data_IF_804083359959
#
_entry.id   IF_804083359959
#
_cell.length_a   1.000
_cell.length_b   1.000
_cell.length_c   1.000
_cell.angle_alpha   90.00
_cell.angle_beta   90.00
_cell.angle_gamma   90.00
#
_symmetry.space_group_name_H-M   'P 1'
#
loop_
_entity.id
_entity.type
_entity.pdbx_description
1 polymer ?
#
# COMPACT_ATOMS: atom_id res chain seq x y z
N UNK A 1 51.38 6.42 -26.01
CA UNK A 1 50.42 5.45 -26.76
C UNK A 1 49.24 6.23 -25.75
N UNK A 2 48.25 6.78 -26.20
CA UNK A 2 47.71 7.81 -26.18
C UNK A 2 46.08 7.10 -26.11
N UNK A 3 45.08 7.02 -25.49
CA UNK A 3 44.15 6.22 -25.17
C UNK A 3 43.23 6.58 -26.67
N UNK A 4 43.18 5.63 -26.92
CA UNK A 4 41.95 5.05 -28.34
C UNK A 4 41.04 4.10 -27.67
N UNK A 5 40.15 4.62 -26.75
CA UNK A 5 38.42 4.12 -26.29
C UNK A 5 37.67 5.45 -26.41
N UNK A 6 37.46 6.16 -27.56
CA UNK A 6 36.79 7.28 -27.75
C UNK A 6 35.10 6.40 -28.19
N UNK A 7 34.55 7.19 -27.58
CA UNK A 7 32.92 6.67 -27.94
C UNK A 7 32.24 5.39 -28.64
N UNK A 8 32.58 4.89 -26.93
CA UNK A 8 31.03 4.09 -26.98
C UNK A 8 30.44 4.85 -26.08
N UNK A 9 28.59 5.38 -26.03
CA UNK A 9 28.40 5.98 -25.15
C UNK A 9 28.15 5.00 -24.63
N UNK A 10 28.59 5.49 -23.06
CA UNK A 10 29.04 4.44 -21.78
C UNK A 10 27.60 3.89 -21.53
N UNK A 11 27.36 2.99 -21.94
CA UNK A 11 25.55 2.28 -21.73
C UNK A 11 25.50 2.59 -20.49
N UNK A 12 26.42 2.00 -19.07
CA UNK A 12 26.39 1.61 -18.18
C UNK A 12 26.06 3.31 -17.23
N UNK A 13 27.16 3.99 -17.70
CA UNK A 13 27.33 5.27 -17.26
C UNK A 13 25.45 5.91 -17.11
N UNK A 14 24.86 6.16 -18.85
CA UNK A 14 24.05 6.26 -19.16
C UNK A 14 22.29 5.38 -18.11
N UNK A 15 23.07 4.27 -18.20
CA UNK A 15 22.01 3.58 -17.23
C UNK A 15 21.81 3.70 -15.74
N UNK A 16 22.96 3.90 -15.32
CA UNK A 16 23.45 4.58 -14.04
C UNK A 16 22.66 6.00 -13.50
N UNK A 17 22.78 6.87 -14.38
CA UNK A 17 22.15 8.77 -14.35
C UNK A 17 20.85 8.25 -14.88
N UNK A 18 20.17 7.35 -15.72
CA UNK A 18 19.07 7.20 -15.72
C UNK A 18 18.10 6.73 -14.17
N UNK A 19 18.86 5.80 -14.15
CA UNK A 19 18.34 5.05 -12.64
C UNK A 19 18.35 6.48 -11.60
N UNK A 20 19.75 6.67 -11.54
CA UNK A 20 19.62 7.71 -10.28
C UNK A 20 18.55 8.99 -10.26
N UNK A 21 18.19 9.35 -11.53
CA UNK A 21 17.13 10.61 -11.89
C UNK A 21 15.77 10.20 -12.01
N UNK A 22 15.94 8.58 -12.33
CA UNK A 22 13.77 8.08 -12.94
C UNK A 22 13.84 8.64 -13.94
N UNK A 23 14.40 9.06 -14.69
CA UNK A 23 14.07 9.69 -16.10
C UNK A 23 15.35 9.54 -17.16
N UNK A 24 15.93 9.11 -18.29
CA UNK A 24 16.82 9.73 -19.08
C UNK A 24 17.23 11.48 -19.26
N UNK A 25 18.48 11.18 -19.17
CA UNK A 25 18.93 12.89 -18.79
C UNK A 25 18.63 13.86 -20.28
N UNK A 26 18.64 13.21 -21.16
CA UNK A 26 18.34 13.44 -22.78
C UNK A 26 17.19 13.86 -22.97
N UNK A 27 16.08 13.34 -22.37
CA UNK A 27 14.61 13.89 -21.75
C UNK A 27 14.80 15.27 -21.20
N UNK A 28 15.28 15.65 -20.22
CA UNK A 28 15.50 16.37 -19.65
C UNK A 28 15.39 18.03 -20.45
N UNK A 29 17.04 17.57 -21.27
CA UNK A 29 17.29 18.87 -22.49
C UNK A 29 16.56 18.93 -23.40
N UNK A 30 15.53 17.95 -23.85
CA UNK A 30 14.17 18.43 -24.67
C UNK A 30 13.30 18.89 -24.20
N UNK A 31 12.90 19.16 -23.12
CA UNK A 31 11.97 19.30 -22.31
C UNK A 31 12.01 21.31 -22.12
N UNK A 32 13.63 21.45 -21.67
CA UNK A 32 14.11 22.40 -21.39
C UNK A 32 14.17 23.06 -23.29
N UNK A 33 14.64 22.55 -24.44
CA UNK A 33 14.94 23.40 -25.64
C UNK A 33 12.63 23.93 -25.89
N UNK A 34 12.13 22.90 -25.40
CA UNK A 34 10.66 22.89 -25.56
C UNK A 34 10.34 23.60 -25.09
N UNK A 35 10.38 24.50 -23.95
CA UNK A 35 10.25 25.41 -23.34
C UNK A 35 10.78 26.80 -23.71
N UNK A 36 11.48 26.65 -23.57
CA UNK A 36 12.52 28.08 -24.53
C UNK A 36 11.48 28.04 -25.89
N UNK A 37 11.65 27.28 -26.61
CA UNK A 37 10.83 27.80 -27.99
C UNK A 37 9.57 27.81 -27.51
N UNK A 38 8.65 27.34 -26.84
CA UNK A 38 7.29 27.98 -26.01
C UNK A 38 7.13 29.44 -25.95
N UNK A 39 8.52 29.90 -25.57
CA UNK A 39 8.89 31.00 -24.86
C UNK A 39 8.94 32.14 -25.51
N UNK A 40 9.95 32.26 -26.59
CA UNK A 40 10.13 32.64 -27.79
C UNK A 40 9.26 33.10 -28.50
N UNK A 41 8.24 32.01 -28.39
CA UNK A 41 6.93 32.47 -29.96
C UNK A 41 5.64 32.81 -28.50
N UNK A 42 5.64 32.77 -28.17
CA UNK A 42 4.87 33.79 -26.98
C UNK A 42 5.29 34.88 -26.60
N UNK A 43 6.67 35.23 -26.54
CA UNK A 43 7.35 36.99 -26.65
C UNK A 43 7.46 37.30 -27.68
N UNK A 44 7.18 36.67 -28.82
CA UNK A 44 7.03 37.04 -30.07
C UNK A 44 5.97 37.98 -30.74
N UNK A 45 5.29 37.21 -30.30
CA UNK A 45 3.33 37.14 -30.30
C UNK A 45 2.85 38.34 -29.49
N UNK A 46 3.71 38.41 -27.80
CA UNK A 46 3.40 39.39 -27.30
C UNK A 46 4.02 41.13 -27.63
N UNK A 47 5.41 41.05 -28.42
CA UNK A 47 5.87 41.95 -29.06
C UNK A 47 4.75 42.16 -30.45
N UNK A 48 4.71 41.57 -31.08
CA UNK A 48 3.50 42.25 -32.06
C UNK A 48 2.12 42.45 -31.65
N UNK A 49 1.53 42.07 -30.53
CA UNK A 49 0.61 42.31 -30.15
C UNK A 49 0.53 43.87 -29.17
N UNK A 50 1.59 44.06 -28.78
CA UNK A 50 2.01 45.48 -27.84
C UNK A 50 2.24 46.39 -29.00
N UNK A 51 2.84 46.11 -30.07
CA UNK A 51 3.50 47.17 -31.01
C UNK A 51 1.86 47.32 -31.63
N UNK A 52 1.07 46.35 -32.14
CA UNK A 52 -0.57 47.01 -32.74
C UNK A 52 -1.03 47.23 -31.82
N UNK A 53 -1.45 46.96 -30.19
CA UNK A 53 -2.00 48.26 -29.24
C UNK A 53 -1.22 49.35 -29.67
N UNK A 54 -0.55 49.59 -29.48
CA UNK A 54 0.52 51.44 -29.16
C UNK A 54 0.02 51.77 -30.52
N UNK A 55 0.27 50.96 -31.57
CA UNK A 55 -0.16 52.03 -32.78
C UNK A 55 -1.86 52.33 -32.95
N UNK A 56 -2.46 51.73 -31.95
CA UNK A 56 -4.10 52.11 -32.08
C UNK A 56 -4.16 52.77 -31.22
N UNK A 57 -3.72 53.14 -30.24
CA UNK A 57 -3.53 54.41 -29.18
C UNK A 57 -2.73 55.35 -30.16
N UNK A 58 -1.95 54.92 -30.65
CA UNK A 58 -1.36 56.51 -31.24
C UNK A 58 -2.45 56.99 -32.46
N UNK A 59 -3.12 56.25 -32.82
CA UNK A 59 -4.06 56.43 -34.11
C UNK A 59 -5.15 57.60 -33.12
N UNK A 60 -5.70 56.88 -32.03
CA UNK A 60 -6.82 57.68 -31.29
C UNK A 60 -6.30 58.53 -30.74
N UNK A 61 -5.13 59.38 -30.36
CA UNK A 61 -4.21 59.87 -29.54
C UNK A 61 -4.56 61.59 -30.09
N UNK A 62 -5.14 62.13 -31.44
CA UNK A 62 -5.43 62.92 -31.93
C UNK A 62 -3.79 63.43 -32.62
N UNK A 63 -4.14 64.62 -33.42
CA UNK A 63 -3.25 64.77 -34.23
C UNK A 63 -1.64 65.68 -33.78
N UNK A 64 -1.33 65.59 -33.03
CA UNK A 64 -0.06 66.82 -32.42
C UNK A 64 1.13 65.95 -31.94
N UNK A 65 1.36 65.23 -32.16
CA UNK A 65 2.45 64.71 -32.62
C UNK A 65 3.28 63.70 -33.51
N UNK A 66 4.67 64.07 -34.14
CA UNK A 66 5.45 63.10 -34.85
C UNK A 66 5.67 62.02 -34.57
N UNK A 67 4.68 61.31 -34.32
CA UNK A 67 4.66 59.89 -33.27
C UNK A 67 5.42 59.11 -34.25
N UNK A 68 6.23 58.35 -34.47
CA UNK A 68 6.85 57.23 -35.39
C UNK A 68 5.79 56.21 -35.60
N UNK A 69 5.01 55.31 -34.91
CA UNK A 69 4.36 54.78 -34.88
C UNK A 69 2.73 55.44 -35.66
N UNK A 70 2.85 56.53 -35.85
CA UNK A 70 1.55 56.48 -36.96
C UNK A 70 1.89 56.31 -38.53
N UNK A 71 3.14 56.07 -39.20
CA UNK A 71 3.93 55.87 -40.32
C UNK A 71 4.02 54.70 -40.42
N UNK A 72 4.20 53.49 -39.54
CA UNK A 72 4.34 52.24 -39.95
C UNK A 72 3.08 51.55 -39.78
N UNK A 73 3.26 50.76 -40.84
CA UNK A 73 2.51 50.12 -41.47
C UNK A 73 2.07 49.00 -40.48
N UNK A 74 0.36 48.26 -40.45
CA UNK A 74 0.82 47.33 -39.98
C UNK A 74 1.76 45.74 -40.65
N UNK A 75 1.66 45.68 -41.63
CA UNK A 75 2.75 44.93 -42.34
C UNK A 75 3.79 45.00 -42.25
N UNK A 76 4.47 46.20 -41.92
CA UNK A 76 5.60 46.32 -41.57
C UNK A 76 5.84 46.19 -40.30
N UNK A 77 4.72 46.28 -39.40
CA UNK A 77 5.57 45.36 -37.73
C UNK A 77 5.31 43.97 -38.52
N UNK A 78 4.60 43.36 -39.26
CA UNK A 78 4.74 42.26 -38.80
C UNK A 78 5.60 41.43 -39.73
N UNK A 79 6.18 42.04 -41.09
CA UNK A 79 7.60 41.46 -41.45
C UNK A 79 8.89 41.68 -40.72
N UNK A 80 8.57 43.08 -39.42
CA UNK A 80 9.63 43.12 -38.49
C UNK A 80 9.76 42.06 -37.49
N UNK A 81 8.25 41.74 -36.77
CA UNK A 81 8.66 40.23 -35.82
C UNK A 81 8.65 39.76 -36.64
N UNK A 82 8.34 39.18 -38.10
CA UNK A 82 8.83 37.55 -38.64
C UNK A 82 10.59 37.72 -38.70
N UNK A 83 11.02 39.03 -39.21
CA UNK A 83 12.53 38.93 -39.32
C UNK A 83 13.09 38.51 -37.99
N UNK A 84 12.46 39.32 -36.65
CA UNK A 84 13.33 39.09 -35.66
C UNK A 84 12.76 38.02 -34.91
N UNK A 85 11.61 36.99 -35.21
CA UNK A 85 11.26 35.48 -35.38
C UNK A 85 12.53 34.15 -35.45
N UNK A 86 12.53 34.71 -36.85
CA UNK A 86 13.65 33.52 -37.65
C UNK A 86 14.77 34.28 -37.42
N UNK A 87 15.32 35.43 -36.91
CA UNK A 87 16.56 35.99 -36.04
C UNK A 87 16.69 34.50 -34.86
N UNK A 88 15.81 35.25 -33.95
CA UNK A 88 16.04 34.62 -32.68
C UNK A 88 15.55 32.63 -32.82
N UNK A 89 15.20 32.21 -33.63
CA UNK A 89 15.03 30.48 -33.84
C UNK A 89 16.17 30.53 -34.09
N UNK A 90 17.10 31.21 -35.20
CA UNK A 90 18.52 31.10 -35.40
C UNK A 90 19.43 31.05 -34.44
N UNK A 91 19.34 31.67 -33.87
CA UNK A 91 20.11 32.00 -32.77
C UNK A 91 20.18 31.13 -31.24
N UNK A 92 18.77 30.65 -30.72
CA UNK A 92 18.38 29.63 -29.92
C UNK A 92 19.01 28.39 -30.48
N UNK A 93 18.17 28.14 -31.31
CA UNK A 93 18.80 26.52 -32.02
C UNK A 93 20.33 26.85 -32.04
N UNK A 94 20.87 27.21 -32.27
CA UNK A 94 22.34 27.29 -32.29
C UNK A 94 23.63 27.51 -30.86
N UNK A 95 22.81 28.32 -29.50
CA UNK A 95 23.32 27.98 -28.55
C UNK A 95 22.61 26.78 -27.82
N UNK A 96 21.06 26.67 -28.08
CA UNK A 96 20.79 24.87 -27.46
C UNK A 96 21.60 24.53 -27.72
N UNK A 97 22.26 23.97 -29.21
CA UNK A 97 22.59 22.56 -29.55
C UNK A 97 24.07 23.00 -28.57
N UNK A 98 24.83 23.71 -28.62
CA UNK A 98 25.71 23.91 -27.05
C UNK A 98 25.32 23.80 -26.01
N UNK A 99 24.31 24.22 -25.66
CA UNK A 99 23.80 23.77 -23.83
C UNK A 99 24.11 21.97 -23.72
N UNK A 100 22.88 21.31 -25.50
CA UNK A 100 22.67 19.91 -24.71
C UNK A 100 24.01 19.51 -25.13
N UNK A 101 24.98 19.82 -26.26
CA UNK A 101 26.34 19.31 -25.94
C UNK A 101 27.33 19.51 -24.83
N UNK A 102 26.87 20.54 -24.35
CA UNK A 102 27.96 21.06 -22.59
C UNK A 102 27.34 20.02 -21.94
N UNK A 103 26.21 20.01 -21.58
CA UNK A 103 25.03 19.51 -20.28
C UNK A 103 25.59 17.93 -20.46
N UNK A 104 25.42 17.38 -21.81
CA UNK A 104 25.75 15.89 -21.53
C UNK A 104 26.80 15.26 -21.75
N UNK A 105 27.88 16.31 -22.16
CA UNK A 105 29.52 16.01 -21.72
C UNK A 105 29.92 16.27 -20.46
N UNK A 106 29.36 17.28 -19.53
CA UNK A 106 29.95 17.79 -18.71
C UNK A 106 29.33 17.59 -17.52
N UNK A 107 28.19 17.65 -17.36
CA UNK A 107 27.23 17.73 -15.73
C UNK A 107 26.44 16.01 -15.64
N UNK A 108 25.90 15.51 -17.37
CA UNK A 108 25.28 14.75 -17.40
C UNK A 108 26.51 13.55 -17.57
N UNK A 109 28.03 13.50 -17.08
CA UNK A 109 28.85 12.51 -16.91
C UNK A 109 29.42 12.06 -15.93
N UNK A 110 29.75 11.18 -16.19
CA UNK A 110 30.45 10.26 -15.15
C UNK A 110 31.79 10.13 -15.58
N UNK A 111 33.04 9.56 -14.71
CA UNK A 111 34.19 8.97 -15.39
C UNK A 111 33.96 7.37 -15.01
N UNK A 112 34.52 7.36 -16.84
CA UNK A 112 34.32 5.88 -16.93
C UNK A 112 35.00 5.38 -15.95
N UNK A 113 36.46 5.73 -15.63
CA UNK A 113 37.12 4.95 -14.44
C UNK A 113 36.18 4.09 -13.53
N UNK A 114 35.62 5.30 -12.85
CA UNK A 114 35.35 5.26 -11.23
C UNK A 114 34.14 4.54 -11.41
N UNK A 115 33.15 3.92 -12.59
CA UNK A 115 31.90 3.56 -12.50
C UNK A 115 32.49 2.18 -13.19
N UNK A 116 34.05 1.61 -14.06
CA UNK A 116 33.48 0.45 -14.48
C UNK A 116 34.58 -0.53 -13.21
N UNK A 117 35.12 0.40 -12.35
CA UNK A 117 35.81 -0.51 -10.92
C UNK A 117 34.80 0.14 -10.01
N UNK A 118 33.43 0.30 -10.38
CA UNK A 118 32.41 0.28 -9.46
C UNK A 118 32.11 1.03 -7.86
N UNK A 119 33.02 1.88 -7.97
CA UNK A 119 33.28 3.14 -7.00
C UNK A 119 31.85 3.97 -6.52
N UNK A 120 31.00 3.78 -7.33
CA UNK A 120 29.92 4.80 -7.49
C UNK A 120 29.14 3.76 -8.08
N UNK A 121 28.00 3.98 -6.35
CA UNK A 121 26.89 3.20 -6.34
C UNK A 121 25.54 4.29 -5.89
N UNK A 122 24.81 3.89 -6.36
CA UNK A 122 23.45 4.62 -5.79
C UNK A 122 23.12 3.97 -4.52
N UNK A 123 22.16 4.80 -3.40
CA UNK A 123 21.45 4.43 -2.67
C UNK A 123 21.07 3.30 -2.60
N UNK A 124 20.03 2.64 -3.44
CA UNK A 124 19.45 1.60 -3.50
C UNK A 124 20.12 0.48 -3.44
N UNK A 125 20.96 0.68 -4.09
CA UNK A 125 22.65 -0.75 -4.45
C UNK A 125 23.36 -0.98 -3.04
N UNK A 126 22.80 -0.18 -1.77
CA UNK A 126 23.67 -0.75 -0.26
C UNK A 126 23.09 -1.89 -0.42
N UNK A 127 23.88 -2.60 0.56
CA UNK A 127 23.43 -4.17 0.70
C UNK A 127 23.32 -4.97 -0.04
N UNK A 128 22.95 -4.86 -1.38
CA UNK A 128 22.86 -6.04 -2.54
C UNK A 128 24.06 -6.64 -2.56
N UNK A 129 24.41 -7.57 -2.09
CA UNK A 129 25.09 -8.99 -2.85
C UNK A 129 24.97 -9.62 -3.81
N UNK A 130 25.51 -9.49 -4.65
CA UNK A 130 25.25 -10.14 -6.15
C UNK A 130 26.12 -11.96 -5.45
N UNK A 131 26.26 -12.18 -4.92
CA UNK A 131 27.27 -13.57 -4.52
C UNK A 131 26.06 -14.66 -5.15
N UNK A 132 26.38 -15.54 -5.26
CA UNK A 132 25.95 -17.01 -5.18
C UNK A 132 25.67 -17.48 -3.73
N UNK A 133 26.15 -16.98 -2.75
CA UNK A 133 26.01 -17.11 -1.67
C UNK A 133 24.19 -15.91 -0.92
N UNK A 134 24.25 -15.22 -1.63
CA UNK A 134 22.82 -14.64 -1.49
C UNK A 134 21.73 -15.40 -2.11
N UNK A 135 21.86 -15.60 -3.15
CA UNK A 135 20.87 -16.77 -3.84
C UNK A 135 20.20 -17.93 -2.78
N UNK A 136 21.26 -18.58 -1.92
CA UNK A 136 21.20 -19.57 -1.09
C UNK A 136 20.84 -19.36 -0.13
N UNK A 137 20.96 -18.05 0.91
CA UNK A 137 20.20 -17.58 1.60
C UNK A 137 19.09 -16.93 1.48
N UNK A 138 18.74 -16.52 0.04
CA UNK A 138 17.38 -16.03 -0.13
C UNK A 138 16.48 -17.10 0.08
N UNK A 139 17.08 -18.13 -0.85
CA UNK A 139 16.28 -19.50 -0.33
C UNK A 139 15.83 -20.57 0.97
N UNK A 140 16.73 -19.92 1.81
CA UNK A 140 16.84 -20.41 2.96
C UNK A 140 16.12 -19.46 3.95
N UNK A 141 15.81 -18.13 3.39
CA UNK A 141 14.94 -17.20 4.02
C UNK A 141 13.46 -17.44 3.55
N UNK A 142 13.23 -17.87 2.48
CA UNK A 142 11.89 -18.15 1.61
C UNK A 142 11.30 -19.25 2.48
N UNK A 143 12.04 -20.34 2.41
CA UNK A 143 11.75 -21.28 3.20
C UNK A 143 11.54 -21.11 4.60
N UNK A 144 11.99 -20.31 5.50
CA UNK A 144 12.09 -20.13 7.01
C UNK A 144 10.79 -19.87 6.97
N UNK A 145 10.50 -18.26 6.12
CA UNK A 145 9.40 -17.52 5.56
C UNK A 145 7.59 -18.20 5.29
N UNK A 146 8.24 -19.32 4.65
CA UNK A 146 6.84 -20.31 4.20
C UNK A 146 6.37 -21.21 5.40
N UNK A 147 7.18 -21.52 6.53
CA UNK A 147 7.87 -22.53 7.65
C UNK A 147 6.55 -21.77 8.60
N UNK A 148 7.12 -20.74 8.74
CA UNK A 148 6.47 -19.62 9.90
C UNK A 148 4.98 -19.34 9.16
N UNK A 149 4.91 -18.96 8.43
CA UNK A 149 3.26 -18.27 7.52
C UNK A 149 2.55 -20.12 7.81
N UNK A 150 2.96 -21.25 7.30
CA UNK A 150 2.30 -22.69 8.12
C UNK A 150 1.97 -22.45 9.58
N UNK A 151 2.95 -22.05 10.19
CA UNK A 151 2.58 -22.27 11.50
C UNK A 151 1.89 -21.34 12.41
N UNK A 152 1.80 -19.56 11.80
CA UNK A 152 0.59 -18.78 11.81
C UNK A 152 -0.67 -19.24 11.59
N UNK A 153 -0.54 -20.16 10.18
CA UNK A 153 -1.72 -20.77 9.78
C UNK A 153 -2.89 -21.73 10.93
N UNK A 154 -1.61 -22.62 11.61
CA UNK A 154 -1.76 -23.58 12.22
C UNK A 154 -2.41 -23.23 13.58
N UNK A 155 -1.76 -21.95 14.25
CA UNK A 155 -2.35 -21.34 15.05
C UNK A 155 -4.11 -20.82 15.55
N UNK A 156 -3.83 -19.91 14.30
CA UNK A 156 -4.68 -19.42 14.22
C UNK A 156 -6.53 -20.14 13.63
N UNK A 157 -6.21 -21.80 12.66
CA UNK A 157 -6.68 -22.67 13.09
C UNK A 157 -7.26 -23.12 14.17
N UNK A 158 -6.50 -23.47 14.84
CA UNK A 158 -6.29 -23.94 17.06
C UNK A 158 -7.17 -23.26 17.38
N UNK A 159 -6.84 -22.03 17.50
CA UNK A 159 -8.09 -21.32 17.93
C UNK A 159 -8.88 -20.69 17.88
N UNK A 160 -9.41 -21.07 16.54
CA UNK A 160 -10.91 -21.28 15.89
C UNK A 160 -11.16 -22.22 16.84
N UNK A 161 -11.10 -23.49 16.90
CA UNK A 161 -11.61 -24.75 17.27
C UNK A 161 -11.75 -24.55 18.56
N UNK A 162 -10.83 -24.00 19.42
CA UNK A 162 -10.67 -23.74 20.76
C UNK A 162 -11.60 -22.86 21.27
N UNK A 163 -12.12 -21.35 20.53
CA UNK A 163 -12.92 -20.65 20.45
C UNK A 163 -14.42 -21.40 20.48
N UNK A 164 -14.59 -22.17 19.42
CA UNK A 164 -15.57 -23.25 19.13
C UNK A 164 -16.29 -24.40 20.43
N UNK A 165 -15.46 -24.51 20.76
CA UNK A 165 -15.21 -25.22 22.19
C UNK A 165 -15.41 -24.79 23.36
N UNK A 166 -15.04 -23.59 23.38
CA UNK A 166 -15.87 -22.50 24.82
C UNK A 166 -16.83 -22.18 24.54
N UNK A 167 -17.47 -21.98 23.42
CA UNK A 167 -19.11 -21.81 23.35
C UNK A 167 -20.07 -23.07 23.25
N UNK A 168 -19.55 -24.16 22.95
CA UNK A 168 -20.02 -25.51 23.08
C UNK A 168 -20.18 -25.70 25.16
N UNK A 169 -19.29 -25.65 25.84
CA UNK A 169 -19.05 -25.67 26.98
C UNK A 169 -20.55 -24.83 27.53
N UNK A 170 -20.05 -23.79 26.80
CA UNK A 170 -20.90 -22.58 27.43
C UNK A 170 -22.20 -23.06 27.41
N UNK A 171 -22.48 -23.28 26.69
CA UNK A 171 -24.24 -23.95 25.86
C UNK A 171 -24.37 -25.10 26.82
N UNK A 172 -23.67 -25.92 27.21
CA UNK A 172 -23.65 -27.14 28.34
C UNK A 172 -24.08 -26.57 29.77
N UNK A 173 -22.98 -25.84 29.91
CA UNK A 173 -23.43 -25.46 31.19
C UNK A 173 -25.31 -24.81 31.83
N UNK A 174 -25.21 -23.63 30.32
CA UNK A 174 -26.50 -23.07 30.49
C UNK A 174 -27.62 -24.00 30.73
N UNK A 175 -27.46 -25.13 30.21
CA UNK A 175 -29.03 -26.19 29.68
C UNK A 175 -28.48 -26.85 30.91
N UNK A 176 -27.24 -27.42 31.51
CA UNK A 176 -27.41 -27.96 33.06
C UNK A 176 -27.77 -26.87 34.51
N UNK A 177 -28.05 -25.63 33.67
CA UNK A 177 -28.35 -24.88 35.09
C UNK A 177 -30.01 -24.34 34.68
N UNK A 178 -30.51 -24.39 33.54
CA UNK A 178 -32.14 -24.75 33.04
C UNK A 178 -32.47 -25.84 33.77
N UNK A 179 -31.63 -26.93 34.07
CA UNK A 179 -32.17 -27.70 34.07
C UNK A 179 -32.15 -28.08 35.75
N UNK A 180 -31.15 -27.64 36.67
CA UNK A 180 -31.30 -27.23 37.72
C UNK A 180 -32.36 -26.35 38.67
N UNK A 181 -32.83 -25.62 38.03
CA UNK A 181 -33.42 -24.25 37.78
C UNK A 181 -35.26 -25.49 37.77
N UNK A 182 -35.06 -25.95 36.66
CA UNK A 182 -36.19 -26.73 36.92
C UNK A 182 -36.39 -27.98 37.55
N UNK A 183 -35.11 -28.25 37.95
CA UNK A 183 -35.25 -29.24 39.52
C UNK A 183 -35.94 -28.51 40.57
N UNK A 184 -35.35 -27.36 41.26
CA UNK A 184 -35.29 -26.95 42.16
C UNK A 184 -36.51 -26.29 42.20
N UNK A 185 -37.10 -26.12 41.26
CA UNK A 185 -39.07 -25.54 41.32
C UNK A 185 -39.97 -26.71 41.19
N UNK A 186 -39.17 -28.01 41.31
CA UNK A 186 -40.06 -29.44 41.62
C UNK A 186 -39.88 -29.74 43.00
N UNK A 187 -38.61 -29.34 43.83
CA UNK A 187 -38.51 -29.71 45.17
C UNK A 187 -39.24 -28.20 45.99
N UNK A 188 -39.39 -27.59 45.41
CA UNK A 188 -40.26 -26.32 46.07
C UNK A 188 -41.57 -26.14 46.43
N UNK A 189 -42.18 -27.75 46.07
CA UNK A 189 -43.44 -28.64 46.42
C UNK A 189 -44.13 -28.50 47.74
N UNK A 190 -43.07 -28.05 49.05
CA UNK A 190 -43.52 -28.27 50.72
C UNK A 190 -43.47 -26.81 50.77
N UNK A 191 -44.65 -26.07 50.40
CA UNK A 191 -45.57 -25.00 51.20
C UNK A 191 -46.03 -24.33 50.57
N UNK A 192 -47.59 -24.45 50.22
CA UNK A 192 -48.67 -23.56 50.37
C UNK A 192 -48.77 -23.04 49.16
N UNK A 193 -49.55 -23.33 48.16
CA UNK A 193 -51.03 -23.14 47.12
C UNK A 193 -50.79 -23.95 45.78
N UNK A 194 -52.22 -23.54 45.24
CA UNK A 194 -52.62 -24.91 44.75
C UNK A 194 -52.59 -24.41 42.89
N UNK A 195 -51.05 -24.26 42.16
CA UNK A 195 -52.00 -24.20 40.76
C UNK A 195 -50.77 -24.91 39.97
N UNK A 196 -50.32 -26.23 40.37
CA UNK A 196 -50.80 -26.77 39.19
C UNK A 196 -51.30 -27.77 38.12
N UNK A 197 -51.64 -27.01 36.94
CA UNK A 197 -52.81 -27.71 36.20
C UNK A 197 -52.82 -29.32 36.12
N UNK A 198 -53.85 -29.89 35.76
CA UNK A 198 -53.68 -31.08 35.58
C UNK A 198 -52.61 -31.91 34.54
N UNK A 199 -52.35 -31.37 32.99
CA UNK A 199 -51.72 -31.74 32.25
C UNK A 199 -50.09 -31.54 32.69
N UNK A 200 -49.88 -30.46 33.33
CA UNK A 200 -48.27 -30.76 34.13
C UNK A 200 -47.69 -31.75 35.18
N UNK A 201 -49.08 -32.48 35.35
CA UNK A 201 -48.96 -33.50 36.41
C UNK A 201 -49.05 -34.73 35.44
N UNK A 202 -49.39 -34.69 34.36
CA UNK A 202 -49.60 -35.95 33.62
C UNK A 202 -48.23 -35.48 32.50
N UNK A 203 -47.29 -34.33 32.20
CA UNK A 203 -46.19 -34.74 31.29
C UNK A 203 -44.79 -34.61 31.97
N UNK A 204 -45.22 -34.74 33.65
CA UNK A 204 -44.18 -35.10 34.55
C UNK A 204 -44.30 -36.71 34.48
N UNK A 205 -44.89 -37.25 34.67
CA UNK A 205 -45.41 -38.80 34.47
C UNK A 205 -44.82 -39.07 33.14
N UNK A 206 -45.20 -38.67 31.92
CA UNK A 206 -44.34 -39.04 31.13
C UNK A 206 -43.05 -38.88 30.30
N UNK A 207 -42.21 -37.84 31.25
CA UNK A 207 -40.95 -37.43 31.19
C UNK A 207 -40.21 -38.80 32.24
N UNK A 208 -40.29 -40.01 32.32
CA UNK A 208 -39.85 -41.22 32.60
C UNK A 208 -39.95 -41.49 30.94
N UNK A 209 -38.60 -40.95 30.69
CA UNK A 209 -37.08 -41.37 31.40
C UNK A 209 -36.93 -39.78 31.52
N UNK A 210 -36.20 -39.80 32.66
CA UNK A 210 -35.49 -38.70 33.22
C UNK A 210 -33.90 -39.50 32.81
N UNK A 211 -33.55 -40.80 32.78
CA UNK A 211 -32.85 -41.37 32.75
C UNK A 211 -31.92 -41.44 31.27
N UNK A 212 -32.62 -41.85 30.17
CA UNK A 212 -32.03 -41.23 28.97
C UNK A 212 -31.53 -40.33 28.68
N UNK A 213 -32.17 -39.15 29.02
CA UNK A 213 -32.07 -37.55 29.04
C UNK A 213 -30.39 -37.37 30.07
N UNK A 214 -30.56 -38.09 31.02
CA UNK A 214 -29.11 -37.43 32.12
C UNK A 214 -28.05 -38.33 31.60
N UNK A 215 -28.37 -40.25 31.25
CA UNK A 215 -27.21 -40.39 30.49
C UNK A 215 -27.02 -39.99 29.05
N UNK A 216 -27.95 -39.15 28.37
CA UNK A 216 -27.20 -38.49 27.29
C UNK A 216 -26.41 -37.18 27.44
N UNK A 217 -26.74 -36.86 28.25
CA UNK A 217 -25.85 -35.41 28.95
C UNK A 217 -24.84 -36.16 29.77
N UNK A 218 -24.92 -36.90 30.41
CA UNK A 218 -23.51 -37.29 30.80
C UNK A 218 -22.33 -37.98 29.60
N UNK A 219 -23.19 -38.55 28.62
CA UNK A 219 -22.42 -38.71 27.35
C UNK A 219 -21.73 -37.60 26.92
N UNK A 220 -22.56 -36.49 26.47
CA UNK A 220 -21.94 -35.74 25.74
C UNK A 220 -20.55 -34.91 26.72
N UNK A 221 -20.81 -35.38 28.26
CA UNK A 221 -20.15 -34.48 28.85
C UNK A 221 -18.97 -35.51 29.16
N UNK A 222 -18.72 -36.74 28.55
CA UNK A 222 -17.96 -38.27 28.48
C UNK A 222 -17.62 -37.70 27.22
N UNK A 223 -18.31 -37.53 26.45
CA UNK A 223 -17.51 -36.92 24.98
C UNK A 223 -16.72 -35.96 24.79
N UNK A 224 -17.04 -34.82 25.73
CA UNK A 224 -16.22 -33.29 25.25
C UNK A 224 -14.91 -33.90 26.45
N UNK A 225 -15.06 -34.15 27.58
CA UNK A 225 -14.04 -34.71 28.32
C UNK A 225 -13.16 -35.50 27.44
N UNK A 226 -13.49 -36.58 26.78
CA UNK A 226 -12.78 -37.57 26.03
C UNK A 226 -11.86 -36.73 24.86
N UNK A 227 -12.63 -35.64 23.87
CA UNK A 227 -12.05 -34.94 23.02
C UNK A 227 -11.05 -33.69 23.53
N UNK A 228 -11.24 -33.59 25.02
CA UNK A 228 -10.45 -32.52 25.56
C UNK A 228 -9.44 -32.85 25.95
N UNK A 229 -9.20 -34.43 26.33
CA UNK A 229 -8.05 -35.06 26.61
C UNK A 229 -7.31 -35.40 25.06
N UNK A 230 -8.34 -35.51 24.11
CA UNK A 230 -7.59 -36.11 22.88
C UNK A 230 -7.15 -34.40 22.37
N UNK A 231 -7.44 -33.53 22.68
CA UNK A 231 -6.80 -32.33 22.43
C UNK A 231 -5.68 -31.88 23.19
N UNK A 232 -5.43 -32.35 24.45
CA UNK A 232 -4.23 -32.00 25.49
C UNK A 232 -3.19 -32.43 25.08
N UNK A 233 -3.47 -34.05 24.58
CA UNK A 233 -2.95 -35.11 24.25
C UNK A 233 -1.75 -34.76 22.45
N UNK A 234 -3.16 -34.10 21.71
CA UNK A 234 -2.12 -33.80 20.91
C UNK A 234 -1.14 -32.26 20.91
N UNK A 235 -1.47 -31.65 21.73
CA UNK A 235 -1.21 -30.39 22.48
C UNK A 235 0.12 -30.77 22.94
N UNK A 236 0.02 -31.30 24.02
CA UNK A 236 1.43 -32.06 24.59
C UNK A 236 2.44 -33.08 23.32
N UNK A 237 2.08 -33.61 22.64
CA UNK A 237 2.72 -34.32 21.34
C UNK A 237 3.40 -33.33 20.30
N UNK A 238 2.55 -32.11 20.39
CA UNK A 238 3.42 -31.27 19.29
C UNK A 238 4.70 -29.99 19.53
N UNK A 239 5.11 -30.14 21.04
CA UNK A 239 6.24 -29.74 21.15
C UNK A 239 6.19 -28.29 21.68
N UNK A 240 5.56 -27.63 21.95
CA UNK A 240 5.17 -26.49 22.23
C UNK A 240 5.20 -25.85 23.73
N UNK A 241 6.51 -26.36 23.72
CA UNK A 241 6.50 -25.53 25.46
C UNK A 241 6.07 -23.93 26.08
N UNK A 242 5.78 -23.03 24.79
CA UNK A 242 5.33 -21.63 25.20
C UNK A 242 4.21 -21.58 24.33
N UNK A 243 2.91 -21.47 24.18
CA UNK A 243 2.14 -20.53 23.35
C UNK A 243 1.30 -19.81 24.74
N UNK A 244 2.09 -18.84 24.99
CA UNK A 244 1.28 -18.14 25.94
C UNK A 244 0.38 -16.76 25.10
N UNK A 245 -1.15 -17.53 24.96
CA UNK A 245 -2.01 -16.77 24.15
C UNK A 245 -2.29 -15.65 24.48
N UNK A 246 -1.73 -14.23 24.60
CA UNK A 246 -1.70 -12.62 24.65
C UNK A 246 -2.94 -12.92 23.85
N UNK A 247 -4.16 -12.29 24.10
CA UNK A 247 -4.92 -11.35 23.60
C UNK A 247 -4.53 -10.34 22.69
N UNK A 248 -5.25 -10.49 21.84
CA UNK A 248 -5.10 -9.55 20.21
C UNK A 248 -5.84 -8.60 20.35
N UNK A 249 -5.61 -7.13 20.28
CA UNK A 249 -6.17 -5.62 20.76
C UNK A 249 -7.67 -6.14 19.65
N UNK A 250 -8.12 -6.76 19.00
CA UNK A 250 -9.34 -7.08 17.93
C UNK A 250 -9.77 -8.37 18.99
N UNK A 251 -9.53 -8.99 19.83
CA UNK A 251 -10.22 -9.91 20.31
C UNK A 251 -11.22 -9.38 21.44
N UNK A 252 -10.10 -8.22 22.08
CA UNK A 252 -10.88 -7.27 23.16
C UNK A 252 -11.54 -6.60 22.61
N UNK A 253 -11.82 -6.08 20.92
CA UNK A 253 -12.61 -5.17 20.71
C UNK A 253 -14.13 -5.72 20.15
N UNK A 254 -13.90 -7.63 19.91
CA UNK A 254 -14.89 -8.03 19.35
C UNK A 254 -15.93 -8.60 20.91
N UNK A 255 -14.96 -8.57 22.20
CA UNK A 255 -15.37 -8.94 23.03
C UNK A 255 -16.25 -7.67 24.00
N UNK A 256 -15.83 -6.45 23.83
CA UNK A 256 -16.54 -5.70 24.04
C UNK A 256 -17.53 -5.43 23.55
N UNK A 257 -17.61 -5.13 22.03
CA UNK A 257 -19.10 -5.33 21.14
C UNK A 257 -19.87 -6.20 21.33
N UNK A 258 -19.64 -7.39 21.44
CA UNK A 258 -21.04 -8.26 21.77
C UNK A 258 -21.32 -8.41 23.38
N UNK A 259 -20.57 -7.83 24.14
CA UNK A 259 -20.94 -7.73 25.51
C UNK A 259 -22.02 -6.57 25.17
N UNK A 260 -21.76 -5.39 24.38
CA UNK A 260 -22.76 -4.41 24.29
C UNK A 260 -24.30 -4.80 23.77
N UNK A 261 -23.80 -5.90 22.77
CA UNK A 261 -25.39 -6.25 22.26
C UNK A 261 -25.82 -7.52 22.87
N UNK A 262 -25.48 -7.95 24.17
CA UNK A 262 -25.82 -8.68 24.84
C UNK A 262 -26.41 -8.10 26.11
N UNK A 263 -27.03 -6.82 26.63
CA UNK A 263 -27.37 -5.85 27.35
C UNK A 263 -28.27 -5.82 26.58
#
# INVERSE_FOLDING_TARGET
MADVSGSSIDFRVTSLLTEHFGFPPLALVDDVINAVNEIMYKCTSGVESYLQERKEHALKAGKDSSDVFRLVTSDEIKIGTAKLETLLESQVDRNFDKFELYTLRNIFTLPHDLVEDGWIKLKHHEGIEFTDKASLRKSELDEKISSLVNNIRLEAQLRKILKLQIIKARKVIKILRLFRNNLGNTDNTNSSKPQLSPKAREALKSLSPIDETLYFLLQQVDDLISQTNRLSEKLKLSGSNQIQFLPNLRDRYIDSKSMEILQ
#
